data_IF_360099216506
#
_entry.id   IF_360099216506
#
_cell.length_a   1.000
_cell.length_b   1.000
_cell.length_c   1.000
_cell.angle_alpha   90.00
_cell.angle_beta   90.00
_cell.angle_gamma   90.00
#
_symmetry.space_group_name_H-M   'P 1'
#
loop_
_entity.id
_entity.type
_entity.pdbx_description
1 polymer ?
#
# COMPACT_ATOMS: atom_id res chain seq x y z
N UNK A 1 -4.67 -75.08 -8.37
CA UNK A 1 -5.15 -73.88 -7.58
C UNK A 1 -4.21 -72.74 -8.10
N UNK A 2 -3.11 -72.42 -9.22
CA UNK A 2 -2.52 -71.80 -9.27
C UNK A 2 -3.19 -70.88 -10.46
N UNK A 3 -4.65 -71.23 -11.18
CA UNK A 3 -5.19 -70.64 -12.06
C UNK A 3 -6.61 -69.81 -11.53
N UNK A 4 -6.70 -70.37 -10.35
CA UNK A 4 -7.85 -69.35 -9.93
C UNK A 4 -7.35 -67.91 -8.66
N UNK A 5 -6.15 -67.94 -8.06
CA UNK A 5 -5.14 -67.04 -8.11
C UNK A 5 -4.67 -65.78 -9.67
N UNK A 6 -4.67 -66.29 -10.58
CA UNK A 6 -4.28 -65.76 -11.99
C UNK A 6 -5.20 -64.70 -12.34
N UNK A 7 -6.69 -65.74 -11.93
CA UNK A 7 -7.74 -64.92 -12.37
C UNK A 7 -8.33 -63.52 -11.44
N UNK A 8 -7.99 -63.65 -10.29
CA UNK A 8 -8.27 -62.42 -9.58
C UNK A 8 -7.83 -61.51 -9.43
N UNK A 9 -5.96 -61.42 -9.90
CA UNK A 9 -5.11 -60.38 -10.25
C UNK A 9 -5.65 -59.64 -11.22
N UNK A 10 -6.14 -60.99 -12.32
CA UNK A 10 -6.45 -59.86 -13.43
C UNK A 10 -7.84 -59.13 -13.31
N UNK A 11 -8.83 -59.46 -12.52
CA UNK A 11 -9.58 -59.02 -12.28
C UNK A 11 -9.58 -57.50 -11.86
N UNK A 12 -8.82 -57.75 -10.27
CA UNK A 12 -8.01 -56.62 -9.38
C UNK A 12 -7.57 -55.61 -10.48
N UNK A 13 -6.79 -56.03 -11.50
CA UNK A 13 -6.43 -54.83 -12.52
C UNK A 13 -7.45 -54.57 -13.42
N UNK A 14 -8.47 -54.90 -13.52
CA UNK A 14 -9.58 -54.42 -14.13
C UNK A 14 -10.51 -53.58 -13.65
N UNK A 15 -10.51 -53.54 -12.46
CA UNK A 15 -11.54 -52.81 -11.84
C UNK A 15 -11.34 -51.54 -11.19
N UNK A 16 -12.21 -50.71 -12.14
CA UNK A 16 -11.75 -49.44 -12.12
C UNK A 16 -12.66 -49.03 -10.91
N UNK A 17 -13.75 -49.53 -10.35
CA UNK A 17 -14.72 -49.08 -9.12
C UNK A 17 -13.96 -47.81 -7.95
N UNK A 18 -12.06 -48.06 -7.49
CA UNK A 18 -11.71 -47.71 -6.71
C UNK A 18 -10.90 -46.26 -7.66
N UNK A 19 -11.30 -46.04 -8.68
CA UNK A 19 -10.31 -45.11 -9.02
C UNK A 19 -11.53 -43.83 -9.03
N UNK A 20 -12.43 -43.67 -8.69
CA UNK A 20 -13.72 -42.46 -8.65
C UNK A 20 -12.92 -41.74 -7.14
N UNK A 21 -13.17 -43.11 -6.14
CA UNK A 21 -12.59 -42.87 -4.88
C UNK A 21 -11.65 -42.08 -4.67
N UNK A 22 -10.25 -42.47 -5.11
CA UNK A 22 -9.02 -42.51 -5.13
C UNK A 22 -8.76 -41.11 -6.05
N UNK A 23 -9.52 -40.50 -6.91
CA UNK A 23 -9.33 -39.36 -7.68
C UNK A 23 -9.72 -38.36 -7.20
N UNK A 24 -11.25 -38.64 -6.39
CA UNK A 24 -11.93 -37.56 -4.98
C UNK A 24 -10.99 -37.22 -4.05
N UNK A 25 -10.64 -38.30 -2.95
CA UNK A 25 -9.18 -38.04 -2.26
C UNK A 25 -8.30 -37.28 -2.61
N UNK A 26 -7.97 -37.06 -3.55
CA UNK A 26 -6.96 -36.04 -4.50
C UNK A 26 -7.35 -34.74 -4.74
N UNK A 27 -8.36 -34.65 -5.61
CA UNK A 27 -9.20 -33.42 -5.91
C UNK A 27 -10.16 -32.39 -4.79
N UNK A 28 -10.41 -32.99 -4.12
CA UNK A 28 -11.20 -32.91 -3.01
C UNK A 28 -10.36 -31.82 -2.16
N UNK A 29 -9.21 -32.06 -1.83
CA UNK A 29 -8.50 -31.17 -0.58
C UNK A 29 -7.78 -30.18 -1.63
N UNK A 30 -7.83 -30.00 -2.90
CA UNK A 30 -7.38 -29.15 -4.03
C UNK A 30 -8.75 -28.55 -4.03
N UNK A 31 -9.47 -28.74 -4.34
CA UNK A 31 -10.88 -28.11 -4.59
C UNK A 31 -10.73 -26.70 -3.22
N UNK A 32 -11.05 -27.40 -1.83
CA UNK A 32 -11.09 -26.97 -0.84
C UNK A 32 -10.09 -26.02 -0.64
N UNK A 33 -8.78 -26.31 -1.16
CA UNK A 33 -7.57 -25.07 -1.09
C UNK A 33 -7.54 -23.98 -1.96
N UNK A 34 -8.52 -24.29 -2.78
CA UNK A 34 -8.36 -23.80 -3.97
C UNK A 34 -9.27 -22.42 -3.86
N UNK A 35 -10.47 -22.86 -3.07
CA UNK A 35 -11.72 -22.23 -2.74
C UNK A 35 -11.28 -21.24 -1.49
N UNK A 36 -10.70 -21.67 -0.85
CA UNK A 36 -9.72 -20.96 0.57
C UNK A 36 -9.00 -20.08 0.03
N UNK A 37 -7.85 -20.05 -1.32
CA UNK A 37 -7.47 -19.41 -1.51
C UNK A 37 -7.83 -18.22 -2.42
N UNK A 38 -9.01 -18.64 -3.61
CA UNK A 38 -9.72 -17.29 -4.05
C UNK A 38 -10.07 -16.66 -3.01
N UNK A 39 -10.80 -16.67 -2.19
CA UNK A 39 -11.83 -16.44 -1.20
C UNK A 39 -10.39 -15.14 -0.84
N UNK A 40 -9.78 -15.60 0.08
CA UNK A 40 -8.46 -15.02 0.59
C UNK A 40 -7.43 -13.67 -0.30
N UNK A 41 -7.12 -14.25 -1.56
CA UNK A 41 -6.92 -13.39 -2.53
C UNK A 41 -7.94 -12.13 -2.93
N UNK A 42 -8.99 -12.80 -3.31
CA UNK A 42 -9.67 -11.48 -3.30
C UNK A 42 -9.94 -10.53 -2.09
N UNK A 43 -10.10 -11.26 -0.98
CA UNK A 43 -9.96 -9.99 0.17
C UNK A 43 -8.53 -9.11 0.18
N UNK A 44 -7.49 -9.68 0.25
CA UNK A 44 -6.06 -8.89 -0.25
C UNK A 44 -5.87 -7.95 -1.41
N UNK A 45 -6.51 -8.61 -2.44
CA UNK A 45 -7.10 -7.29 -3.74
C UNK A 45 -7.76 -6.13 -3.67
N UNK A 46 -9.09 -7.18 -2.73
CA UNK A 46 -9.88 -5.93 -2.58
C UNK A 46 -8.99 -4.98 -1.15
N UNK A 47 -8.34 -5.34 -0.55
CA UNK A 47 -7.55 -4.45 0.63
C UNK A 47 -6.48 -3.70 -0.10
N UNK A 48 -5.80 -4.08 -0.94
CA UNK A 48 -4.95 -3.20 -2.11
C UNK A 48 -5.47 -2.38 -2.51
N UNK A 49 -6.40 -2.63 -3.36
CA UNK A 49 -7.44 -1.53 -4.59
C UNK A 49 -7.93 -0.51 -3.69
N UNK A 50 -8.78 -0.78 -2.47
CA UNK A 50 -8.97 0.06 -2.12
C UNK A 50 -8.10 1.02 -0.74
N UNK A 51 -7.45 0.84 -0.70
CA UNK A 51 -5.76 1.78 -0.11
C UNK A 51 -5.18 2.04 -1.11
N UNK A 52 -5.19 2.46 -2.31
CA UNK A 52 -4.64 2.66 -3.53
C UNK A 52 -5.73 3.99 -3.60
N UNK A 53 -6.71 3.15 -4.29
CA UNK A 53 -8.00 4.38 -4.15
C UNK A 53 -8.14 5.51 -3.15
N UNK A 54 -7.86 5.15 -2.17
CA UNK A 54 -7.85 6.49 -0.46
C UNK A 54 -7.13 6.92 -0.96
N UNK A 55 -5.87 6.35 -0.93
CA UNK A 55 -4.55 7.14 -0.66
C UNK A 55 -4.66 7.93 -1.96
N UNK A 56 -4.71 7.36 -3.32
CA UNK A 56 -4.72 8.64 -4.32
C UNK A 56 -5.62 9.80 -3.97
N UNK A 57 -7.29 9.26 -3.57
CA UNK A 57 -8.05 10.85 -2.88
C UNK A 57 -7.68 11.61 -1.63
N UNK A 58 -6.80 11.28 -0.99
CA UNK A 58 -5.83 12.00 0.25
C UNK A 58 -5.02 12.69 -0.74
N UNK A 59 -4.24 12.25 -1.07
CA UNK A 59 -3.22 13.28 -2.36
C UNK A 59 -3.81 14.36 -3.48
N UNK A 60 -4.93 14.06 -3.82
CA UNK A 60 -5.77 14.72 -4.36
C UNK A 60 -6.28 16.04 -3.34
N UNK A 61 -7.08 15.56 -2.44
CA UNK A 61 -7.58 16.83 -1.28
C UNK A 61 -6.40 17.40 -0.87
N UNK A 62 -4.86 16.87 -0.44
CA UNK A 62 -3.91 17.59 0.04
C UNK A 62 -3.86 18.56 -1.02
N UNK A 63 -3.80 18.42 -2.13
CA UNK A 63 -2.83 18.90 -3.66
C UNK A 63 -3.76 20.03 -3.73
N UNK A 64 -5.02 20.21 -3.22
CA UNK A 64 -5.79 21.82 -3.16
C UNK A 64 -5.71 22.18 -1.93
N UNK A 65 -4.61 22.09 -1.33
CA UNK A 65 -4.69 23.19 -0.16
C UNK A 65 -3.54 23.96 -0.24
N UNK A 66 -3.65 25.13 0.43
CA UNK A 66 -2.65 25.83 0.74
C UNK A 66 -1.81 26.31 2.00
N UNK A 67 -2.36 25.26 2.55
CA UNK A 67 -1.97 25.21 4.41
C UNK A 67 -2.73 24.30 5.46
N UNK A 68 -2.55 22.96 5.85
CA UNK A 68 -2.89 22.34 6.44
C UNK A 68 -2.16 22.71 7.77
N UNK A 69 -3.35 22.21 8.76
CA UNK A 69 -2.88 21.81 9.93
C UNK A 69 -2.79 20.50 10.64
N UNK A 70 -2.44 20.27 12.16
CA UNK A 70 -2.07 19.15 12.37
C UNK A 70 -3.77 18.36 12.88
N UNK A 71 -4.59 19.04 13.34
CA UNK A 71 -5.92 18.29 12.91
C UNK A 71 -6.55 17.69 12.09
N UNK A 72 -6.44 18.38 10.59
CA UNK A 72 -6.50 18.11 9.35
C UNK A 72 -5.48 17.06 8.86
N UNK A 73 -4.33 16.70 9.41
CA UNK A 73 -3.61 15.50 9.69
C UNK A 73 -4.15 14.48 9.87
N UNK A 74 -4.44 14.51 10.96
CA UNK A 74 -5.25 13.77 11.89
C UNK A 74 -6.82 12.78 11.42
N UNK A 75 -7.46 14.13 10.73
CA UNK A 75 -8.84 13.69 10.12
C UNK A 75 -8.43 13.41 8.57
N UNK A 76 -7.44 13.13 8.37
CA UNK A 76 -6.94 12.39 6.78
C UNK A 76 -7.22 11.17 7.39
N UNK A 77 -6.15 10.66 7.94
CA UNK A 77 -5.93 9.40 8.37
C UNK A 77 -7.41 8.42 9.01
N UNK A 78 -8.34 9.28 9.42
CA UNK A 78 -9.87 9.19 10.00
C UNK A 78 -10.70 8.66 8.91
N UNK A 79 -10.23 9.54 7.79
CA UNK A 79 -11.19 9.43 6.48
C UNK A 79 -10.38 8.14 5.40
N UNK A 80 -9.20 8.28 5.72
CA UNK A 80 -8.51 6.38 4.97
C UNK A 80 -8.92 5.35 5.93
N UNK A 81 -9.23 5.57 7.32
CA UNK A 81 -9.58 4.57 7.96
C UNK A 81 -10.74 4.04 7.82
N UNK A 82 -11.76 4.74 7.29
CA UNK A 82 -13.16 5.13 7.13
C UNK A 82 -13.56 3.96 5.74
N UNK A 83 -12.97 4.96 4.79
CA UNK A 83 -13.04 4.59 3.17
C UNK A 83 -12.41 3.03 3.16
N UNK A 84 -11.61 2.46 4.20
CA UNK A 84 -11.06 1.26 4.52
C UNK A 84 -11.97 0.42 5.06
N UNK A 85 -13.12 1.01 6.04
CA UNK A 85 -13.75 0.08 6.81
C UNK A 85 -12.83 -0.50 7.86
N UNK A 86 -11.95 0.05 8.27
CA UNK A 86 -10.79 -0.81 9.28
C UNK A 86 -10.44 0.36 10.16
N UNK A 87 -10.51 0.31 11.31
CA UNK A 87 -9.81 1.63 12.35
C UNK A 87 -8.33 1.04 12.46
N UNK A 88 -7.59 1.54 12.70
CA UNK A 88 -6.25 1.43 13.67
C UNK A 88 -5.39 0.92 12.71
N UNK A 89 -5.52 0.15 11.29
CA UNK A 89 -4.64 -0.50 10.40
C UNK A 89 -3.90 0.54 9.72
N UNK A 90 -4.17 1.67 9.35
CA UNK A 90 -3.51 2.68 8.52
C UNK A 90 -2.33 3.83 9.21
N UNK A 91 -1.26 3.97 8.83
CA UNK A 91 -0.34 4.86 9.25
C UNK A 91 -0.38 5.49 7.97
N UNK A 92 -0.23 6.47 7.74
CA UNK A 92 0.35 7.82 6.78
C UNK A 92 1.23 9.05 7.19
N UNK A 93 1.66 9.65 5.89
CA UNK A 93 3.14 10.12 6.29
C UNK A 93 2.69 11.47 5.09
N UNK A 94 2.50 12.69 5.38
CA UNK A 94 2.37 14.23 4.16
C UNK A 94 3.62 14.77 4.52
N UNK A 95 4.57 14.80 3.48
CA UNK A 95 5.60 15.53 3.07
C UNK A 95 5.57 16.38 1.84
N UNK A 96 5.63 17.81 2.25
CA UNK A 96 5.62 18.49 1.34
C UNK A 96 7.27 18.58 1.30
N UNK A 97 7.57 18.82 -0.45
CA UNK A 97 9.16 18.90 -1.13
C UNK A 97 9.45 20.01 -2.22
N UNK A 98 10.52 20.74 -1.77
CA UNK A 98 11.05 21.29 -2.94
C UNK A 98 11.82 21.32 -3.53
N UNK A 99 12.08 21.08 -4.84
CA UNK A 99 13.27 20.68 -5.82
C UNK A 99 14.14 22.01 -6.14
N UNK A 100 15.00 22.25 -6.06
CA UNK A 100 15.85 23.08 -6.30
C UNK A 100 17.63 22.64 -7.12
N UNK A 101 17.99 23.32 -8.13
CA UNK A 101 18.85 22.83 -9.01
C UNK A 101 20.43 24.27 -8.69
N UNK A 102 21.05 23.77 -8.74
CA UNK A 102 22.42 24.89 -8.51
C UNK A 102 22.78 24.92 -9.95
N UNK A 103 23.57 25.82 -10.14
CA UNK A 103 24.21 26.24 -11.61
C UNK A 103 25.30 25.41 -12.02
N UNK A 104 25.64 24.01 -11.69
CA UNK A 104 26.04 22.90 -12.18
C UNK A 104 25.06 22.14 -12.68
N UNK A 105 23.83 22.14 -12.64
CA UNK A 105 22.75 20.91 -12.84
C UNK A 105 22.52 20.26 -11.85
N UNK A 106 22.85 20.39 -10.36
CA UNK A 106 22.68 19.44 -9.66
C UNK A 106 21.80 19.55 -8.44
N UNK A 107 20.61 18.62 -8.85
CA UNK A 107 19.43 19.01 -8.31
C UNK A 107 19.11 18.48 -6.48
N UNK A 108 18.84 19.09 -5.52
CA UNK A 108 18.47 19.00 -4.13
C UNK A 108 17.11 18.68 -4.04
N UNK A 109 16.60 17.98 -2.75
CA UNK A 109 15.60 18.20 -2.28
C UNK A 109 15.53 18.68 -1.02
N UNK A 110 14.45 19.38 -1.38
CA UNK A 110 14.27 20.13 0.63
C UNK A 110 13.12 19.79 0.83
N UNK A 111 12.74 19.34 2.48
CA UNK A 111 11.51 19.40 3.09
C UNK A 111 11.09 20.36 3.44
N UNK A 112 9.92 21.22 3.58
CA UNK A 112 9.28 21.89 3.46
C UNK A 112 8.58 21.60 5.20
N UNK A 113 7.86 20.77 4.62
CA UNK A 113 7.59 19.71 6.42
C UNK A 113 7.25 18.41 5.94
N UNK A 114 7.02 17.49 6.91
CA UNK A 114 7.03 15.82 6.72
C UNK A 114 6.21 15.77 8.24
N UNK A 115 5.18 15.03 8.05
CA UNK A 115 4.37 15.05 9.31
C UNK A 115 3.58 13.82 9.13
N UNK A 116 3.49 12.82 10.40
CA UNK A 116 2.77 11.63 10.17
C UNK A 116 1.59 11.75 11.53
N UNK A 117 0.32 11.50 11.64
CA UNK A 117 -0.56 11.69 12.47
C UNK A 117 -0.33 10.13 13.44
N UNK A 118 -0.17 10.87 14.54
CA UNK A 118 0.31 10.11 16.24
C UNK A 118 1.94 10.12 15.98
N UNK A 119 2.77 10.66 15.22
CA UNK A 119 3.88 10.22 15.01
C UNK A 119 4.18 8.36 15.03
N UNK A 120 3.25 8.13 13.96
CA UNK A 120 3.38 6.86 13.72
C UNK A 120 4.66 6.12 12.94
N UNK A 121 5.00 7.06 12.21
CA UNK A 121 6.05 7.12 11.06
C UNK A 121 7.10 8.10 11.01
N UNK A 122 8.69 7.85 11.43
CA UNK A 122 9.38 9.20 11.62
C UNK A 122 9.42 10.09 10.03
N UNK A 123 9.67 11.64 10.73
CA UNK A 123 9.26 12.61 9.77
C UNK A 123 10.49 12.59 8.63
N UNK A 124 10.14 13.09 7.36
CA UNK A 124 11.75 12.92 6.51
C UNK A 124 12.11 13.93 6.90
N UNK A 125 13.45 13.76 6.54
CA UNK A 125 15.00 15.04 6.83
C UNK A 125 14.97 15.36 5.49
N UNK A 126 15.37 16.61 5.01
CA UNK A 126 16.61 16.82 3.92
C UNK A 126 17.32 15.67 3.25
N UNK A 127 17.57 14.95 3.99
CA UNK A 127 18.63 13.88 3.80
C UNK A 127 18.33 12.79 3.69
N UNK A 128 17.16 12.48 4.10
CA UNK A 128 16.37 11.45 4.00
C UNK A 128 15.91 11.10 2.67
N UNK A 129 15.32 12.77 2.17
CA UNK A 129 14.36 12.28 0.64
C UNK A 129 15.48 12.07 -0.15
N UNK A 130 16.49 12.38 0.04
CA UNK A 130 17.84 12.69 -1.27
C UNK A 130 17.43 11.05 -1.86
N UNK A 131 17.74 10.07 -0.68
CA UNK A 131 17.61 8.62 -1.19
C UNK A 131 16.23 8.18 -1.41
N UNK A 132 15.55 9.40 -1.78
CA UNK A 132 14.38 9.16 -2.50
C UNK A 132 14.08 9.45 -3.66
N UNK A 133 15.22 9.89 -4.41
CA UNK A 133 15.11 10.51 -5.84
C UNK A 133 14.73 10.18 -6.80
N UNK A 134 14.98 8.10 -6.88
CA UNK A 134 14.56 7.56 -7.95
C UNK A 134 13.00 7.22 -7.81
N UNK A 135 12.72 7.43 -7.08
CA UNK A 135 11.47 6.98 -7.21
C UNK A 135 10.23 8.32 -7.40
N UNK A 136 10.90 9.71 -7.17
CA UNK A 136 10.44 11.00 -7.63
C UNK A 136 10.53 11.20 -8.48
N UNK A 137 9.60 11.81 -9.57
CA UNK A 137 9.35 12.20 -10.77
C UNK A 137 10.26 13.34 -11.31
N UNK A 138 11.01 13.49 -12.43
CA UNK A 138 11.84 14.34 -12.50
C UNK A 138 11.13 16.17 -12.55
N UNK A 139 11.83 16.89 -11.92
CA UNK A 139 11.09 18.38 -11.30
C UNK A 139 12.24 19.55 -11.95
N UNK A 140 11.46 20.69 -11.76
CA UNK A 140 12.38 21.57 -12.52
C UNK A 140 12.19 22.37 -11.56
N UNK A 141 14.00 23.19 -11.35
CA UNK A 141 14.77 23.63 -9.73
C UNK A 141 13.12 24.79 -9.57
N UNK A 142 12.53 25.20 -8.42
CA UNK A 142 11.79 25.71 -7.89
C UNK A 142 10.34 24.85 -7.53
N UNK A 143 10.21 24.07 -8.70
CA UNK A 143 8.91 23.49 -8.11
C UNK A 143 8.63 22.67 -6.54
N UNK A 144 7.57 22.42 -6.48
CA UNK A 144 7.43 21.64 -4.76
C UNK A 144 6.05 21.16 -5.48
N UNK A 145 6.34 19.96 -4.13
CA UNK A 145 5.47 18.36 -4.71
C UNK A 145 4.85 18.37 -3.25
N UNK A 146 3.62 17.27 -2.99
CA UNK A 146 3.70 16.88 -2.21
C UNK A 146 3.90 15.31 -2.17
N UNK A 147 4.16 14.58 -0.87
CA UNK A 147 4.60 13.09 -1.17
C UNK A 147 3.27 12.58 0.04
N UNK A 148 2.41 11.90 -0.49
CA UNK A 148 1.89 10.76 0.36
C UNK A 148 2.12 9.51 0.12
N UNK A 149 2.54 9.14 1.78
CA UNK A 149 2.95 7.69 1.74
C UNK A 149 1.99 7.25 2.97
N UNK A 150 1.51 5.84 2.16
CA UNK A 150 0.65 5.44 3.56
C UNK A 150 0.74 3.92 3.72
N UNK A 151 0.53 3.02 4.69
CA UNK A 151 0.99 2.08 4.87
C UNK A 151 -0.33 1.23 5.75
N UNK A 152 -0.32 0.19 5.38
CA UNK A 152 -1.84 -0.45 5.39
C UNK A 152 -1.30 -1.83 5.55
N UNK A 153 -2.09 -2.11 7.16
CA UNK A 153 -1.61 -3.97 7.22
C UNK A 153 -2.22 -4.92 7.17
N UNK A 154 -2.43 -5.93 6.61
CA UNK A 154 -2.99 -6.91 5.79
C UNK A 154 -2.31 -7.89 6.39
N UNK A 155 -3.77 -8.87 7.13
CA UNK A 155 -3.92 -10.12 8.02
C UNK A 155 -4.76 -11.15 7.39
N UNK A 156 -4.16 -12.37 7.00
CA UNK A 156 -5.48 -13.24 6.29
C UNK A 156 -5.89 -13.92 7.51
N UNK A 157 -6.81 -14.29 7.17
CA UNK A 157 -7.93 -15.11 7.95
C UNK A 157 -7.09 -17.05 8.09
N UNK A 158 -6.48 -16.93 7.01
CA UNK A 158 -5.76 -18.35 6.92
C UNK A 158 -4.44 -18.58 6.03
N UNK A 159 -3.68 -19.48 5.84
CA UNK A 159 -2.45 -19.67 5.51
C UNK A 159 -2.68 -20.05 4.07
N UNK A 160 -2.85 -19.46 3.18
CA UNK A 160 -3.24 -20.09 1.88
C UNK A 160 -1.97 -19.04 0.98
N UNK A 161 -0.95 -19.08 1.55
CA UNK A 161 0.01 -18.48 0.50
C UNK A 161 0.64 -17.11 0.68
N UNK A 162 -0.49 -16.36 1.36
CA UNK A 162 -0.49 -14.62 1.61
C UNK A 162 0.12 -15.21 2.91
N UNK A 163 1.39 -14.16 3.26
CA UNK A 163 1.51 -13.85 4.65
C UNK A 163 1.15 -12.68 5.24
N UNK A 164 1.10 -11.99 5.86
CA UNK A 164 0.86 -10.86 7.08
C UNK A 164 1.77 -10.06 5.96
N UNK A 165 1.52 -9.06 6.01
CA UNK A 165 2.56 -7.75 5.16
C UNK A 165 1.95 -6.53 5.11
N UNK A 166 2.71 -5.66 4.78
CA UNK A 166 2.05 -4.24 4.92
C UNK A 166 2.18 -3.73 3.54
N UNK A 167 0.91 -3.36 2.75
CA UNK A 167 0.65 -2.65 1.21
C UNK A 167 0.82 -0.74 1.93
N UNK A 168 1.96 -0.30 0.72
CA UNK A 168 2.54 0.48 0.86
C UNK A 168 2.06 1.30 0.13
N UNK A 169 1.56 2.48 0.07
CA UNK A 169 1.35 3.56 -1.39
C UNK A 169 2.80 4.84 -1.59
N UNK A 170 2.56 5.32 -2.58
CA UNK A 170 3.81 6.19 -2.62
C UNK A 170 3.38 7.16 -3.47
N UNK A 171 2.58 8.04 -3.62
CA UNK A 171 2.28 9.02 -4.36
C UNK A 171 2.73 10.26 -4.51
N UNK A 172 3.25 10.84 -5.18
CA UNK A 172 4.16 12.17 -5.94
C UNK A 172 3.11 13.11 -6.51
N UNK A 173 2.03 13.98 -5.56
CA UNK A 173 1.59 15.21 -6.72
C UNK A 173 1.73 16.24 -6.34
N UNK A 174 1.88 16.98 -7.41
CA UNK A 174 2.21 19.09 -7.58
C UNK A 174 0.87 19.30 -6.94
N UNK A 175 1.12 20.34 -5.81
CA UNK A 175 0.13 21.17 -5.36
C UNK A 175 -0.97 21.91 -6.53
N UNK A 176 -2.24 22.12 -7.05
CA UNK A 176 -3.15 22.34 -7.56
C UNK A 176 -3.13 23.86 -8.23
N UNK A 177 -3.29 24.20 -6.72
CA UNK A 177 -4.24 25.90 -6.78
C UNK A 177 -3.19 26.75 -6.30
N UNK A 178 -1.94 25.98 -5.54
CA UNK A 178 -1.36 26.68 -4.91
C UNK A 178 0.28 26.58 -5.38
N UNK A 179 1.23 27.51 -5.09
CA UNK A 179 2.64 27.10 -5.42
C UNK A 179 3.26 26.24 -4.54
N UNK A 180 2.87 26.15 -3.31
CA UNK A 180 3.41 24.97 -2.13
C UNK A 180 1.90 24.42 -1.07
N UNK A 181 2.13 23.37 -0.39
CA UNK A 181 1.56 23.06 0.71
C UNK A 181 2.39 23.67 2.25
N UNK A 182 1.57 24.38 2.83
CA UNK A 182 2.24 24.52 4.13
C UNK A 182 2.01 23.79 5.61
N UNK A 183 2.49 23.71 6.48
CA UNK A 183 1.74 23.31 8.21
C UNK A 183 1.85 24.36 8.74
N UNK A 184 0.79 24.84 9.25
CA UNK A 184 0.52 25.72 10.17
C UNK A 184 0.16 25.39 11.51
N UNK A 185 1.39 25.41 12.03
CA UNK A 185 1.53 25.10 13.33
C UNK A 185 1.13 26.29 14.04
N UNK A 186 0.96 26.58 15.26
CA UNK A 186 0.15 28.14 16.27
C UNK A 186 1.35 29.23 16.32
N UNK A 187 2.53 28.26 15.90
CA UNK A 187 3.95 28.98 16.83
C UNK A 187 4.93 28.85 15.80
N UNK A 188 5.21 28.17 14.36
CA UNK A 188 6.26 27.56 13.84
C UNK A 188 5.37 27.66 12.16
N UNK A 189 5.49 28.49 11.23
CA UNK A 189 5.95 28.53 9.88
C UNK A 189 7.02 27.69 9.31
N UNK A 190 6.28 26.22 8.72
CA UNK A 190 7.58 26.00 8.17
C UNK A 190 7.98 25.69 6.80
N UNK A 191 7.00 27.09 6.24
CA UNK A 191 6.99 27.51 5.13
C UNK A 191 7.72 29.03 5.01
N UNK A 192 9.26 29.64 4.19
CA UNK A 192 9.19 30.90 4.37
C UNK A 192 8.14 31.96 3.78
N UNK A 193 7.72 32.71 4.32
CA UNK A 193 6.49 33.82 3.82
C UNK A 193 7.04 35.06 2.93
N UNK A 194 8.07 34.45 1.57
CA UNK A 194 8.46 35.07 0.71
C UNK A 194 7.52 35.03 -0.68
N UNK A 195 6.93 35.43 -1.44
CA UNK A 195 6.37 36.14 -2.21
C UNK A 195 6.23 35.10 -3.50
#
# INVERSE_FOLDING_TARGET
MLSWTRGHLRRFGKEEDGLVMTEFLILLPLLVWSFMALVIYWDAYRTVNGAQKASYAIADLISRQSRIDRPFILGMEGVMESLLGRPNVVSMRITSLQYTEDKNGVGKFTVLFSESPNSRKPKLTTTAVQGLADRIPMMTSGDTTVLVETWTNYQPGFEVGIPFSTFENFIVTRPRYHRRVCLTEEMKKSCPDNA
#
